data_IF_088696693340
#
_entry.id   IF_088696693340
#
_cell.length_a   1.000
_cell.length_b   1.000
_cell.length_c   1.000
_cell.angle_alpha   90.00
_cell.angle_beta   90.00
_cell.angle_gamma   90.00
#
_symmetry.space_group_name_H-M   'P 1'
#
loop_
_entity.id
_entity.type
_entity.pdbx_description
1 polymer ?
#
# COMPACT_ATOMS: atom_id res chain seq x y z
N UNK A 1 -9.67 -4.21 -11.36
CA UNK A 1 -9.75 -2.96 -10.00
C UNK A 1 -8.38 -2.73 -9.31
N UNK A 2 -7.41 -1.42 -9.68
CA UNK A 2 -6.31 -0.99 -9.98
C UNK A 2 -5.61 -2.20 -8.60
N UNK A 3 -6.63 -2.04 -7.40
CA UNK A 3 -6.25 -2.16 -6.07
C UNK A 3 -5.51 -3.77 -6.08
N UNK A 4 -5.50 -4.41 -6.62
CA UNK A 4 -5.23 -5.95 -6.43
C UNK A 4 -4.06 -6.08 -6.68
N UNK A 5 -3.69 -5.43 -8.37
CA UNK A 5 -1.93 -5.36 -8.44
C UNK A 5 -0.89 -4.90 -7.64
N UNK A 6 -1.36 -3.73 -6.81
CA UNK A 6 -0.42 -3.34 -5.94
C UNK A 6 -0.42 -4.49 -4.34
N UNK A 7 -1.54 -5.18 -4.13
CA UNK A 7 -1.36 -6.15 -3.14
C UNK A 7 -0.39 -7.02 -3.43
N UNK A 8 -0.76 -7.49 -4.91
CA UNK A 8 0.25 -9.10 -4.99
C UNK A 8 1.36 -8.10 -5.54
N UNK A 9 1.97 -7.43 -6.06
CA UNK A 9 3.35 -6.80 -5.74
C UNK A 9 4.03 -6.97 -4.50
N UNK A 10 3.65 -5.99 -3.96
CA UNK A 10 3.53 -6.25 -2.16
C UNK A 10 3.77 -7.66 -1.33
N UNK A 11 2.74 -8.31 -1.91
CA UNK A 11 3.18 -10.36 -1.32
C UNK A 11 4.17 -10.72 -1.64
N UNK A 12 4.57 -10.53 -3.17
CA UNK A 12 5.93 -11.14 -4.10
C UNK A 12 7.03 -10.11 -3.67
N UNK A 13 6.95 -8.85 -3.34
CA UNK A 13 8.34 -8.10 -3.04
C UNK A 13 9.14 -7.97 -1.41
N UNK A 14 8.01 -8.08 -0.72
CA UNK A 14 7.76 -7.51 0.49
C UNK A 14 8.71 -8.59 1.16
N UNK A 15 8.54 -10.42 1.37
CA UNK A 15 9.26 -11.27 1.94
C UNK A 15 10.63 -11.29 1.31
N UNK A 16 11.17 -11.20 0.17
CA UNK A 16 12.64 -10.98 0.08
C UNK A 16 13.93 -9.80 0.53
N UNK A 17 12.42 -8.68 0.63
CA UNK A 17 13.22 -7.32 1.30
C UNK A 17 13.29 -7.65 3.02
N UNK A 18 12.23 -8.39 3.46
CA UNK A 18 12.45 -8.80 4.76
C UNK A 18 13.61 -9.69 5.42
N UNK A 19 14.03 -11.05 4.67
CA UNK A 19 15.05 -11.69 4.33
C UNK A 19 16.17 -11.01 4.71
N UNK A 20 16.13 -9.85 3.29
CA UNK A 20 17.59 -9.04 3.60
C UNK A 20 17.93 -8.01 4.79
N UNK A 21 16.63 -7.86 5.48
CA UNK A 21 16.84 -6.85 6.50
C UNK A 21 16.79 -5.53 5.71
N UNK A 22 16.28 -5.04 4.78
CA UNK A 22 16.07 -4.07 4.27
C UNK A 22 15.23 -4.17 2.94
N UNK A 23 14.61 -2.78 3.04
CA UNK A 23 13.40 -2.70 1.93
C UNK A 23 12.76 -1.72 2.13
N UNK A 24 11.88 -0.03 0.71
CA UNK A 24 11.54 0.19 0.87
C UNK A 24 10.38 0.43 0.37
N UNK A 25 9.14 0.75 0.12
CA UNK A 25 7.80 0.56 -1.04
C UNK A 25 7.31 2.34 -0.70
N UNK A 26 7.19 2.69 -1.77
CA UNK A 26 6.55 3.81 -2.14
C UNK A 26 5.07 3.58 -3.25
N UNK A 27 4.29 3.58 -2.57
CA UNK A 27 2.81 3.29 -3.19
C UNK A 27 2.14 4.77 -3.59
N UNK A 28 2.22 5.06 -4.62
CA UNK A 28 1.51 6.31 -5.58
C UNK A 28 -0.11 6.45 -5.79
N UNK A 29 -0.50 7.26 -4.36
CA UNK A 29 -1.91 7.18 -4.55
C UNK A 29 -2.58 8.28 -4.79
N UNK A 30 -3.43 8.90 -4.41
CA UNK A 30 -4.03 10.30 -5.22
C UNK A 30 -5.14 11.13 -3.93
N UNK A 31 -5.09 12.31 -3.95
CA UNK A 31 -6.21 13.10 -2.88
C UNK A 31 -7.45 12.65 -2.74
N UNK A 32 -7.88 11.75 -3.84
CA UNK A 32 -8.99 10.81 -3.53
C UNK A 32 -8.84 10.26 -2.52
N UNK A 33 -8.56 9.96 -1.88
CA UNK A 33 -8.06 9.04 -0.41
C UNK A 33 -8.66 9.69 0.53
N UNK A 34 -8.48 11.03 0.71
CA UNK A 34 -8.40 11.92 1.51
C UNK A 34 -10.31 12.82 1.34
N UNK A 35 -9.99 13.47 0.20
CA UNK A 35 -11.51 13.91 -0.44
C UNK A 35 -12.07 12.87 -1.53
N UNK A 36 -13.27 12.40 -0.74
CA UNK A 36 -13.94 11.92 -2.36
C UNK A 36 -14.57 12.81 -3.25
N UNK A 37 -14.25 12.30 -4.69
CA UNK A 37 -14.39 13.11 -5.88
C UNK A 37 -15.82 12.44 -6.18
N UNK A 38 -16.93 13.46 -6.81
CA UNK A 38 -18.35 12.21 -7.22
C UNK A 38 -17.81 11.37 -8.11
N UNK A 39 -18.69 10.70 -8.63
CA UNK A 39 -18.83 9.95 -9.82
C UNK A 39 -17.83 8.85 -9.71
N UNK A 40 -16.53 8.62 -8.25
CA UNK A 40 -15.23 7.78 -8.38
C UNK A 40 -15.92 6.62 -7.41
N UNK A 41 -16.85 6.62 -6.86
CA UNK A 41 -17.19 5.73 -5.87
C UNK A 41 -16.63 4.58 -5.71
N UNK A 42 -16.11 3.40 -6.93
CA UNK A 42 -15.54 2.15 -6.69
C UNK A 42 -14.10 2.47 -6.82
N UNK A 43 -13.33 4.04 -7.39
CA UNK A 43 -12.23 4.00 -7.10
C UNK A 43 -11.72 4.39 -5.86
N UNK A 44 -12.58 5.44 -5.15
CA UNK A 44 -12.54 5.90 -3.68
C UNK A 44 -12.32 4.41 -2.86
N UNK A 45 -13.10 3.74 -2.95
CA UNK A 45 -13.18 2.59 -2.14
C UNK A 45 -11.68 1.76 -2.20
N UNK A 46 -11.65 1.71 -3.21
CA UNK A 46 -10.57 0.83 -3.92
C UNK A 46 -9.25 1.83 -3.09
N UNK A 47 -8.90 2.39 -3.36
CA UNK A 47 -7.93 3.27 -2.56
C UNK A 47 -7.78 3.35 -1.37
N UNK A 48 -8.98 3.63 -0.71
CA UNK A 48 -9.54 3.56 0.67
C UNK A 48 -8.72 2.37 1.17
N UNK A 49 -9.34 1.18 0.87
CA UNK A 49 -8.78 -0.18 1.09
C UNK A 49 -7.56 -0.52 0.87
N UNK A 50 -6.78 -0.32 -0.33
CA UNK A 50 -5.09 0.04 -0.10
C UNK A 50 -4.72 0.38 0.73
N UNK A 51 -4.79 1.72 1.11
CA UNK A 51 -4.29 2.74 2.27
C UNK A 51 -4.58 2.14 3.35
N UNK A 52 -5.32 1.61 3.77
CA UNK A 52 -5.90 1.01 4.86
C UNK A 52 -4.63 -0.76 4.72
N UNK A 53 -4.52 -1.27 3.76
CA UNK A 53 -4.09 -2.24 3.97
C UNK A 53 -2.12 -1.93 3.69
N UNK A 54 -1.61 -0.64 3.09
CA UNK A 54 -0.24 -0.59 3.26
C UNK A 54 0.01 0.09 4.49
N UNK A 55 -0.90 0.59 5.66
CA UNK A 55 -0.85 0.99 6.57
C UNK A 55 -0.80 0.00 7.73
N UNK A 56 -1.76 -1.37 7.34
CA UNK A 56 -0.96 -2.34 8.55
C UNK A 56 -0.05 -2.85 7.93
N UNK A 57 0.43 -3.08 6.84
CA UNK A 57 2.01 -3.93 6.39
C UNK A 57 2.80 -3.37 6.93
N UNK A 58 2.95 -1.82 6.71
CA UNK A 58 4.06 -1.24 7.45
C UNK A 58 4.29 -1.73 8.74
N UNK A 59 3.37 -1.95 9.83
CA UNK A 59 3.64 -2.06 10.91
C UNK A 59 3.84 -3.27 11.19
N UNK A 60 3.13 -4.49 10.48
CA UNK A 60 3.92 -5.73 10.66
C UNK A 60 5.35 -5.96 10.50
N UNK A 61 5.90 -5.14 9.11
CA UNK A 61 6.95 -5.28 9.11
C UNK A 61 8.01 -4.45 9.06
N UNK A 62 7.99 -3.07 9.83
CA UNK A 62 8.84 -2.21 10.85
C UNK A 62 10.13 -3.39 11.10
N UNK A 63 9.60 -4.23 12.09
CA UNK A 63 10.89 -4.79 12.84
C UNK A 63 11.49 -5.37 12.11
N UNK A 64 11.23 -5.51 11.06
CA UNK A 64 12.58 -6.32 9.65
C UNK A 64 13.19 -5.34 8.84
N UNK A 65 12.97 -4.04 9.48
CA UNK A 65 14.15 -3.34 8.53
C UNK A 65 13.23 -2.69 7.22
N UNK A 66 12.22 -2.80 6.83
CA UNK A 66 11.72 -2.69 5.90
C UNK A 66 10.32 -1.45 6.05
N UNK A 67 9.92 -0.57 5.58
CA UNK A 67 9.42 0.60 5.35
C UNK A 67 8.52 0.75 4.42
N UNK A 68 7.14 0.70 4.70
CA UNK A 68 6.24 1.20 3.35
C UNK A 68 5.53 2.64 3.49
N UNK A 69 5.62 3.51 2.36
CA UNK A 69 5.02 4.96 2.08
C UNK A 69 4.07 4.93 1.09
N UNK A 70 2.97 6.08 1.42
CA UNK A 70 1.99 5.92 0.45
C UNK A 70 1.84 7.67 0.30
N UNK A 71 1.60 8.28 -1.04
CA UNK A 71 1.74 10.05 -0.95
C UNK A 71 0.22 9.61 -1.67
#
# INVERSE_FOLDING_TARGET
MNCKAMIEMCRTAIPPMRERGWGRVCAVTSVGVKQPIAYLMASSVARAGLTSFLKITAREIAADGVTVNSA
#
